data_IF_238343265647
#
_entry.id   IF_238343265647
#
_cell.length_a   1.000
_cell.length_b   1.000
_cell.length_c   1.000
_cell.angle_alpha   90.00
_cell.angle_beta   90.00
_cell.angle_gamma   90.00
#
_symmetry.space_group_name_H-M   'P 1'
#
loop_
_entity.id
_entity.type
_entity.pdbx_description
1 polymer ?
#
# COMPACT_ATOMS: atom_id res chain seq x y z
N UNK A 1 14.44 -25.66 1.90
CA UNK A 1 13.71 -25.13 0.69
C UNK A 1 13.33 -23.58 0.82
N UNK A 2 14.17 -22.82 -0.59
CA UNK A 2 13.65 -21.72 -1.07
C UNK A 2 12.43 -20.81 -0.52
N UNK A 3 12.05 -19.68 -0.09
CA UNK A 3 10.66 -19.57 -0.19
C UNK A 3 10.61 -19.07 -1.15
N UNK A 4 8.80 -18.96 -1.21
CA UNK A 4 8.16 -19.15 -2.87
C UNK A 4 8.93 -17.38 -3.28
N UNK A 5 8.75 -16.44 -2.21
CA UNK A 5 9.24 -15.05 -2.48
C UNK A 5 10.64 -14.65 -3.22
N UNK A 6 11.52 -15.79 -2.42
CA UNK A 6 12.81 -15.69 -2.80
C UNK A 6 13.22 -16.57 -4.29
N UNK A 7 12.00 -17.06 -4.66
CA UNK A 7 12.28 -18.04 -5.93
C UNK A 7 11.85 -16.58 -6.99
N UNK A 8 10.99 -16.35 -6.81
CA UNK A 8 10.35 -15.19 -7.64
C UNK A 8 11.23 -13.88 -7.81
N UNK A 9 11.79 -13.54 -6.66
CA UNK A 9 13.02 -12.40 -6.64
C UNK A 9 14.51 -12.90 -7.46
N UNK A 10 14.98 -14.36 -7.52
CA UNK A 10 15.55 -14.65 -8.27
C UNK A 10 15.50 -14.76 -9.95
N UNK A 11 14.15 -14.90 -10.03
CA UNK A 11 13.49 -14.86 -11.45
C UNK A 11 13.74 -13.74 -11.88
N UNK A 12 13.14 -12.49 -11.29
CA UNK A 12 13.49 -11.18 -11.26
C UNK A 12 14.75 -10.78 -11.69
N UNK A 13 15.51 -11.32 -10.88
CA UNK A 13 17.04 -11.12 -11.21
C UNK A 13 17.69 -11.42 -12.52
N UNK A 14 17.24 -12.58 -13.04
CA UNK A 14 17.69 -13.59 -14.15
C UNK A 14 16.84 -12.43 -15.34
N UNK A 15 15.50 -11.91 -15.17
CA UNK A 15 14.89 -11.43 -16.30
C UNK A 15 15.37 -10.13 -16.31
N UNK A 16 15.96 -9.17 -15.47
CA UNK A 16 16.83 -7.94 -15.47
C UNK A 16 18.24 -7.87 -16.48
N UNK A 17 18.64 -9.07 -15.89
CA UNK A 17 19.86 -9.83 -16.48
C UNK A 17 20.19 -10.12 -17.87
N UNK A 18 18.93 -10.57 -18.21
CA UNK A 18 18.70 -10.85 -19.45
C UNK A 18 18.20 -9.78 -20.39
N UNK A 19 17.26 -9.31 -20.26
CA UNK A 19 16.47 -8.16 -20.91
C UNK A 19 17.84 -6.64 -21.15
N UNK A 20 18.53 -6.38 -19.89
CA UNK A 20 19.62 -5.07 -19.42
C UNK A 20 18.57 -3.96 -18.87
N UNK A 21 17.54 -4.06 -18.75
CA UNK A 21 16.76 -3.13 -18.07
C UNK A 21 17.51 -2.39 -16.78
N UNK A 22 17.45 -1.70 -16.41
CA UNK A 22 17.52 -0.53 -15.34
C UNK A 22 16.27 -0.65 -14.68
N UNK A 23 15.06 -0.75 -14.97
CA UNK A 23 14.28 -0.53 -14.43
C UNK A 23 12.69 -1.51 -15.35
N UNK A 24 12.19 -2.42 -14.39
CA UNK A 24 11.27 -3.09 -15.17
C UNK A 24 10.09 -3.10 -14.86
N UNK A 25 8.31 -3.05 -15.55
CA UNK A 25 7.39 -3.19 -14.88
C UNK A 25 7.15 -5.00 -15.07
N UNK A 26 6.37 -4.78 -13.66
CA UNK A 26 6.05 -6.20 -12.96
C UNK A 26 4.98 -7.05 -14.22
N UNK A 27 4.28 -6.39 -15.36
CA UNK A 27 3.76 -6.99 -15.85
C UNK A 27 4.44 -7.92 -17.20
N UNK A 28 5.19 -7.03 -17.88
CA UNK A 28 6.81 -7.73 -18.52
C UNK A 28 7.14 -8.73 -18.26
N UNK A 29 7.49 -8.48 -16.35
CA UNK A 29 8.25 -10.06 -16.04
C UNK A 29 7.01 -10.96 -15.78
N UNK A 30 6.36 -10.85 -15.82
CA UNK A 30 4.91 -11.80 -15.57
C UNK A 30 4.86 -12.51 -16.63
N UNK A 31 4.68 -11.87 -17.83
CA UNK A 31 4.70 -12.37 -19.55
C UNK A 31 5.94 -13.34 -19.27
N UNK A 32 6.74 -12.90 -19.30
CA UNK A 32 8.10 -13.49 -19.32
C UNK A 32 8.49 -14.54 -18.39
N UNK A 33 8.07 -14.09 -17.55
CA UNK A 33 7.93 -16.10 -16.66
C UNK A 33 7.14 -16.91 -16.98
N UNK A 34 5.93 -16.42 -17.60
CA UNK A 34 5.21 -16.98 -17.42
C UNK A 34 5.49 -18.37 -19.50
N UNK A 35 6.34 -17.17 -19.76
CA UNK A 35 6.34 -17.84 -21.70
C UNK A 35 7.84 -18.89 -20.93
N UNK A 36 8.39 -19.03 -20.18
CA UNK A 36 9.89 -19.71 -19.96
C UNK A 36 9.48 -20.25 -18.59
N UNK A 37 7.76 -20.32 -18.42
CA UNK A 37 7.46 -21.61 -17.47
C UNK A 37 7.81 -21.32 -15.81
N UNK A 38 8.44 -20.23 -15.50
CA UNK A 38 8.69 -20.04 -14.28
C UNK A 38 7.69 -19.80 -12.92
N UNK A 39 6.45 -19.43 -13.92
CA UNK A 39 5.38 -18.96 -13.12
C UNK A 39 4.31 -19.61 -13.56
N UNK A 40 3.21 -19.94 -13.03
CA UNK A 40 2.32 -20.29 -13.36
C UNK A 40 0.89 -20.03 -12.06
N UNK A 41 -0.12 -20.80 -12.15
CA UNK A 41 -1.48 -20.16 -11.43
C UNK A 41 -1.59 -21.85 -10.84
N UNK A 42 -1.50 -22.00 -9.28
CA UNK A 42 -1.73 -23.14 -8.75
C UNK A 42 -2.94 -22.61 -7.56
N UNK A 43 -3.64 -23.57 -7.55
CA UNK A 43 -5.32 -23.55 -6.69
C UNK A 43 -5.43 -22.63 -5.86
N UNK A 44 -4.37 -23.01 -5.23
CA UNK A 44 -4.28 -22.39 -3.64
C UNK A 44 -4.03 -20.44 -4.08
N UNK A 45 -3.30 -20.21 -5.26
CA UNK A 45 -3.45 -18.78 -5.65
C UNK A 45 -4.23 -17.93 -5.91
N UNK A 46 -5.45 -18.90 -6.15
CA UNK A 46 -7.05 -17.92 -6.85
C UNK A 46 -7.57 -17.55 -5.39
N UNK A 47 -7.60 -18.27 -4.28
CA UNK A 47 -8.10 -17.59 -3.45
C UNK A 47 -7.47 -16.46 -2.56
N UNK A 48 -6.07 -16.18 -2.92
CA UNK A 48 -5.53 -15.28 -2.53
C UNK A 48 -5.71 -13.90 -3.28
N UNK A 49 -6.28 -14.34 -4.50
CA UNK A 49 -6.14 -13.06 -5.82
C UNK A 49 -8.10 -12.78 -5.00
N UNK A 50 -8.70 -13.61 -5.07
CA UNK A 50 -9.93 -13.23 -4.44
C UNK A 50 -9.85 -12.16 -3.30
N UNK A 51 -9.03 -12.91 -2.33
CA UNK A 51 -9.21 -12.01 -1.20
C UNK A 51 -8.28 -10.48 -1.64
N UNK A 52 -7.69 -10.32 -1.77
CA UNK A 52 -6.63 -9.60 -2.19
C UNK A 52 -7.68 -8.25 -3.37
N UNK A 53 -8.46 -9.04 -3.90
CA UNK A 53 -9.23 -7.77 -4.69
C UNK A 53 -10.34 -7.71 -3.54
N UNK A 54 -11.43 -8.38 -2.92
CA UNK A 54 -12.00 -8.27 -1.99
C UNK A 54 -11.23 -6.72 -1.00
N UNK A 55 -10.06 -7.65 -0.53
CA UNK A 55 -9.47 -6.40 0.49
C UNK A 55 -9.14 -4.84 -0.05
N UNK A 56 -8.77 -5.05 -1.67
CA UNK A 56 -8.71 -3.57 -2.56
C UNK A 56 -9.73 -3.32 -2.80
N UNK A 57 -11.35 -3.68 -2.57
CA UNK A 57 -12.44 -2.80 -2.88
C UNK A 57 -12.74 -2.61 -0.93
N UNK A 58 -12.38 -3.30 -0.35
CA UNK A 58 -12.78 -2.58 1.14
C UNK A 58 -11.89 -1.38 1.60
N UNK A 59 -11.02 -1.10 0.81
CA UNK A 59 -9.74 -0.09 0.76
C UNK A 59 -10.15 1.12 0.27
N UNK A 60 -10.26 0.70 -1.26
CA UNK A 60 -11.18 1.82 -2.04
C UNK A 60 -12.16 2.60 -1.78
N UNK A 61 -13.32 1.58 -1.25
CA UNK A 61 -14.48 2.40 -1.01
C UNK A 61 -14.30 3.75 -0.18
N UNK A 62 -14.81 4.51 -0.39
CA UNK A 62 -15.02 5.98 0.10
C UNK A 62 -16.21 6.77 0.39
N UNK A 63 -16.24 7.55 1.09
CA UNK A 63 -17.73 8.50 1.48
C UNK A 63 -17.40 9.81 1.46
N UNK A 64 -18.30 10.99 1.35
CA UNK A 64 -17.69 12.06 1.10
C UNK A 64 -18.59 12.58 3.29
N UNK A 65 -18.06 13.55 3.00
CA UNK A 65 -18.45 14.34 4.59
C UNK A 65 -19.01 15.67 4.25
N UNK A 66 -19.92 15.70 3.73
CA UNK A 66 -20.83 17.15 3.64
C UNK A 66 -20.08 18.12 4.50
N UNK A 67 -20.49 17.81 5.63
CA UNK A 67 -20.18 18.59 6.89
C UNK A 67 -18.79 19.24 6.85
N UNK A 68 -17.79 18.48 7.01
CA UNK A 68 -16.20 18.89 7.01
C UNK A 68 -15.44 18.78 6.22
N UNK A 69 -16.67 18.66 4.58
CA UNK A 69 -15.71 18.92 3.26
C UNK A 69 -14.79 17.96 3.20
N UNK A 70 -14.73 16.75 3.24
CA UNK A 70 -13.64 15.69 2.78
C UNK A 70 -13.89 14.67 2.43
N UNK A 71 -12.88 13.48 1.50
CA UNK A 71 -13.54 12.26 1.54
C UNK A 71 -13.28 11.62 2.86
N UNK A 72 -13.68 10.19 2.79
CA UNK A 72 -12.94 9.49 3.75
C UNK A 72 -13.23 7.79 3.30
N UNK A 73 -12.88 7.07 3.89
CA UNK A 73 -12.76 5.86 3.75
C UNK A 73 -14.10 5.09 4.78
N UNK A 74 -15.10 4.19 3.60
CA UNK A 74 -15.93 3.74 4.15
C UNK A 74 -16.28 2.79 5.18
N UNK A 75 -14.78 1.87 5.21
CA UNK A 75 -14.47 0.80 5.59
C UNK A 75 -13.15 0.66 6.33
N UNK A 76 -12.74 0.70 7.65
CA UNK A 76 -11.70 0.82 8.33
C UNK A 76 -11.00 -0.86 8.51
N UNK A 77 -9.97 -1.29 9.07
CA UNK A 77 -9.32 -2.32 9.09
C UNK A 77 -9.03 -2.37 10.24
N UNK A 78 -9.16 -3.27 11.24
CA UNK A 78 -8.41 -3.62 12.15
C UNK A 78 -7.70 -5.42 12.67
N UNK A 79 -6.50 -5.55 13.01
CA UNK A 79 -6.08 -7.33 13.30
C UNK A 79 -6.45 -7.47 14.69
N UNK A 80 -7.12 -8.27 14.78
CA UNK A 80 -7.35 -8.99 15.59
C UNK A 80 -6.44 -10.35 16.22
N UNK A 81 -5.96 -11.04 16.84
CA UNK A 81 -5.30 -12.09 17.07
C UNK A 81 -6.36 -13.21 17.82
N UNK A 82 -6.45 -14.45 17.50
CA UNK A 82 -6.92 -15.45 17.49
C UNK A 82 -5.93 -16.43 18.40
N UNK A 83 -6.59 -17.12 19.00
CA UNK A 83 -6.59 -18.21 20.61
C UNK A 83 -5.30 -18.78 20.14
N UNK A 84 -4.40 -18.92 19.04
CA UNK A 84 -3.34 -19.19 18.44
C UNK A 84 -1.94 -18.08 17.90
N UNK A 85 -2.43 -17.02 18.07
CA UNK A 85 -1.70 -15.80 18.00
C UNK A 85 -1.60 -15.30 16.69
N UNK A 86 -2.53 -15.56 15.66
CA UNK A 86 -2.47 -15.26 14.74
C UNK A 86 -3.31 -13.89 14.20
N UNK A 87 -3.01 -12.84 13.28
CA UNK A 87 -3.17 -12.28 13.38
C UNK A 87 -4.18 -11.98 11.44
N UNK A 88 -5.43 -11.35 12.08
CA UNK A 88 -6.36 -11.75 11.51
C UNK A 88 -7.51 -10.48 10.85
N UNK A 89 -7.18 -9.60 9.90
CA UNK A 89 -7.81 -8.83 9.46
C UNK A 89 -9.30 -8.66 9.57
N UNK A 90 -10.09 -7.53 10.13
CA UNK A 90 -11.53 -7.24 9.95
C UNK A 90 -11.66 -6.01 9.64
N UNK A 91 -12.19 -6.04 8.77
CA UNK A 91 -12.93 -4.53 8.19
C UNK A 91 -14.35 -4.17 9.27
N UNK A 92 -14.71 -3.07 9.17
CA UNK A 92 -16.06 -2.66 10.15
C UNK A 92 -16.41 -1.30 9.22
N UNK A 93 -17.45 -0.69 8.85
CA UNK A 93 -17.88 0.56 8.39
C UNK A 93 -17.88 1.35 9.34
N UNK A 94 -17.13 2.73 9.30
CA UNK A 94 -16.53 3.88 9.32
C UNK A 94 -17.93 4.41 10.42
N UNK A 95 -18.89 4.66 9.94
CA UNK A 95 -19.81 5.44 10.53
C UNK A 95 -20.84 4.56 11.19
N UNK A 96 -20.96 2.98 11.07
CA UNK A 96 -21.87 2.09 11.88
C UNK A 96 -21.35 1.29 12.43
N UNK A 97 -20.30 0.99 12.15
CA UNK A 97 -19.56 -0.52 12.86
C UNK A 97 -18.31 -0.32 13.97
N UNK A 98 -17.97 -1.11 14.47
CA UNK A 98 -17.15 -1.51 15.43
C UNK A 98 -17.48 -0.59 16.18
N UNK A 99 -17.12 -1.69 17.77
CA UNK A 99 -16.45 -1.18 19.12
C UNK A 99 -15.66 -0.18 18.94
N UNK A 100 -15.99 1.14 20.52
CA UNK A 100 -14.86 1.78 21.01
C UNK A 100 -13.86 1.72 20.47
N UNK A 101 -13.13 0.54 21.32
CA UNK A 101 -11.87 -0.65 21.32
C UNK A 101 -11.15 -0.91 20.05
N UNK A 102 -12.25 -1.47 19.02
CA UNK A 102 -11.61 -1.66 17.53
C UNK A 102 -11.36 -0.52 16.83
N UNK A 103 -12.02 0.77 17.03
CA UNK A 103 -12.26 2.02 16.32
C UNK A 103 -10.74 2.70 16.75
N UNK A 104 -10.34 2.30 18.53
CA UNK A 104 -8.78 3.48 18.29
C UNK A 104 -7.48 1.85 18.39
N UNK A 105 -7.73 1.21 18.51
CA UNK A 105 -7.13 -0.01 17.57
C UNK A 105 -6.56 0.28 15.82
N UNK A 106 -7.87 0.38 15.73
CA UNK A 106 -7.34 0.66 14.28
C UNK A 106 -6.40 1.61 13.84
N UNK A 107 -6.91 2.80 14.65
CA UNK A 107 -6.19 3.96 14.40
C UNK A 107 -4.57 3.87 14.64
N UNK A 108 -4.08 3.25 15.60
CA UNK A 108 -3.01 3.22 16.50
C UNK A 108 -2.33 2.33 15.35
N UNK A 109 -3.20 0.62 15.02
CA UNK A 109 -2.26 0.04 14.11
C UNK A 109 -1.95 0.65 13.06
N UNK A 110 -2.74 1.87 12.52
CA UNK A 110 -2.83 2.14 10.83
C UNK A 110 -1.24 3.08 11.15
N UNK A 111 -1.28 3.79 12.41
CA UNK A 111 -0.23 4.77 12.87
C UNK A 111 0.87 4.24 12.67
N UNK A 112 1.21 2.88 13.50
CA UNK A 112 2.03 1.79 13.49
C UNK A 112 2.79 1.51 12.30
N UNK A 113 1.90 0.68 11.26
CA UNK A 113 1.87 0.62 9.75
C UNK A 113 2.86 1.60 8.74
N UNK A 114 2.21 2.89 8.90
CA UNK A 114 2.91 4.39 8.64
C UNK A 114 4.40 4.62 9.40
N UNK A 115 4.23 4.79 9.73
CA UNK A 115 5.22 5.14 10.57
C UNK A 115 6.38 3.60 10.34
N UNK A 116 6.32 2.54 10.42
CA UNK A 116 6.87 1.53 9.45
C UNK A 116 7.70 1.85 8.28
N UNK A 117 6.44 2.18 7.81
CA UNK A 117 6.82 2.40 6.12
C UNK A 117 7.75 3.93 6.25
N UNK A 118 7.53 4.92 7.00
CA UNK A 118 8.26 6.02 6.92
C UNK A 118 9.65 5.62 7.20
N UNK A 119 10.08 4.42 7.97
CA UNK A 119 11.13 4.01 8.82
C UNK A 119 11.56 3.29 7.66
N UNK A 120 11.20 2.64 6.64
CA UNK A 120 11.83 1.75 5.36
C UNK A 120 12.42 2.83 4.33
N UNK A 121 11.27 4.07 3.96
CA UNK A 121 11.44 5.10 3.16
C UNK A 121 13.09 5.76 3.89
N UNK A 122 13.14 5.95 4.97
CA UNK A 122 14.14 6.33 5.44
C UNK A 122 15.69 5.79 5.07
N UNK A 123 15.49 4.61 5.62
CA UNK A 123 16.72 3.63 5.27
C UNK A 123 16.91 2.96 4.01
N UNK A 124 15.77 3.44 3.15
CA UNK A 124 16.30 3.38 1.51
C UNK A 124 17.23 4.71 1.04
N UNK A 125 16.80 5.73 1.32
CA UNK A 125 17.63 6.99 1.28
C UNK A 125 18.75 7.03 1.77
N UNK A 126 19.29 6.70 3.11
CA UNK A 126 20.58 6.38 3.47
C UNK A 126 21.22 5.74 2.89
N UNK A 127 20.52 4.08 2.33
CA UNK A 127 21.44 2.94 1.20
C UNK A 127 21.74 3.62 -0.08
N UNK A 128 20.72 4.58 -0.98
CA UNK A 128 21.23 5.04 -2.07
C UNK A 128 22.30 6.58 -1.97
N UNK A 129 22.68 6.93 -0.93
CA UNK A 129 22.80 8.04 -0.48
C UNK A 129 24.53 7.60 -0.16
N UNK A 130 24.70 6.34 0.83
CA UNK A 130 25.62 5.45 0.51
C UNK A 130 26.56 4.69 -0.65
N UNK A 131 25.49 4.43 -1.67
CA UNK A 131 26.06 4.02 -2.58
C UNK A 131 26.26 4.76 -3.81
N UNK A 132 25.93 6.05 -3.47
CA UNK A 132 25.97 7.56 -4.82
C UNK A 132 26.89 8.63 -3.96
N UNK A 133 28.13 8.46 -3.47
CA UNK A 133 28.10 9.68 -2.37
C UNK A 133 28.48 10.75 -3.60
N UNK A 134 28.72 10.84 -4.97
CA UNK A 134 29.13 12.33 -5.48
C UNK A 134 27.52 12.36 -6.34
N UNK A 135 26.47 12.02 -5.93
CA UNK A 135 25.01 12.46 -6.21
C UNK A 135 24.86 13.27 -5.04
N UNK A 136 23.80 14.27 -5.61
CA UNK A 136 22.87 15.51 -4.71
C UNK A 136 22.41 14.53 -3.59
N UNK A 137 22.95 14.77 -2.42
CA UNK A 137 22.78 13.74 -1.13
C UNK A 137 20.61 14.13 -0.87
N UNK A 138 20.30 12.62 -0.57
CA UNK A 138 18.37 12.98 -0.61
C UNK A 138 18.45 12.76 0.51
N UNK A 139 16.92 13.16 1.00
CA UNK A 139 16.71 13.66 2.19
C UNK A 139 15.11 13.36 2.51
N UNK A 140 14.34 12.64 3.48
CA UNK A 140 13.04 11.86 3.41
C UNK A 140 12.89 12.84 5.07
N UNK A 141 12.01 13.82 4.57
CA UNK A 141 11.13 14.48 5.27
C UNK A 141 10.21 13.72 6.22
N UNK A 142 10.35 14.02 7.57
CA UNK A 142 9.26 13.38 8.21
C UNK A 142 8.09 14.27 8.96
N UNK A 143 8.18 15.41 8.09
CA UNK A 143 7.02 16.63 8.72
C UNK A 143 5.70 16.51 7.32
N UNK A 144 5.10 16.15 8.04
CA UNK A 144 3.53 15.89 7.02
C UNK A 144 2.69 16.61 6.95
N UNK A 145 2.49 17.72 8.23
CA UNK A 145 1.70 18.81 8.12
C UNK A 145 1.18 19.77 7.03
N UNK A 146 2.14 20.39 6.37
CA UNK A 146 1.72 20.79 5.48
C UNK A 146 1.24 20.40 4.16
N UNK A 147 1.77 19.10 4.15
CA UNK A 147 1.10 17.63 3.07
C UNK A 147 -0.18 17.59 2.87
N UNK A 148 -0.34 17.55 4.79
CA UNK A 148 -2.04 16.93 4.68
C UNK A 148 -2.66 18.44 4.47
N UNK A 149 -2.34 19.58 4.99
CA UNK A 149 -3.30 21.09 4.75
C UNK A 149 -3.44 21.21 3.30
N UNK A 150 -1.96 21.24 2.34
CA UNK A 150 -2.41 20.77 0.99
C UNK A 150 -3.34 19.94 0.42
N UNK A 151 -3.44 18.80 0.45
CA UNK A 151 -4.61 17.59 -0.02
C UNK A 151 -5.88 18.40 0.29
N UNK A 152 -5.57 18.75 1.63
CA UNK A 152 -7.11 19.00 2.02
C UNK A 152 -7.95 20.48 1.07
N UNK A 153 -6.78 21.42 1.17
CA UNK A 153 -7.13 22.38 0.12
C UNK A 153 -7.28 22.05 -1.18
N UNK A 154 -6.61 21.45 -1.76
CA UNK A 154 -6.82 20.49 -3.10
C UNK A 154 -7.97 20.47 -3.17
N UNK A 155 -8.35 19.40 -2.58
CA UNK A 155 -9.70 18.03 -2.64
C UNK A 155 -11.10 19.16 -2.56
N UNK A 156 -10.52 20.25 -1.84
CA UNK A 156 -11.77 21.80 -1.30
C UNK A 156 -11.58 22.43 -2.79
N UNK A 157 -10.48 22.67 -3.56
CA UNK A 157 -10.58 23.48 -4.62
C UNK A 157 -11.49 22.38 -6.22
N UNK A 158 -11.18 21.08 -6.19
CA UNK A 158 -11.54 20.47 -6.86
C UNK A 158 -13.23 20.11 -6.70
N UNK A 159 -13.62 20.69 -5.63
CA UNK A 159 -15.34 20.53 -5.67
C UNK A 159 -16.05 21.85 -6.15
N UNK A 160 -15.32 22.50 -5.70
CA UNK A 160 -15.78 24.04 -5.99
C UNK A 160 -15.70 24.21 -8.11
N UNK A 161 -14.82 23.46 -8.64
CA UNK A 161 -14.67 23.37 -9.73
C UNK A 161 -15.86 22.50 -10.70
N UNK A 162 -16.22 21.42 -9.64
CA UNK A 162 -17.42 20.58 -9.98
C UNK A 162 -19.01 21.25 -9.89
N UNK A 163 -19.01 22.14 -8.77
CA UNK A 163 -20.38 22.83 -8.47
C UNK A 163 -20.62 23.97 -9.46
N UNK A 164 -19.43 24.50 -10.16
CA UNK A 164 -19.68 25.67 -11.11
C UNK A 164 -19.69 25.11 -12.50
N UNK A 165 -19.23 24.06 -12.82
CA UNK A 165 -19.53 23.08 -14.10
C UNK A 165 -21.09 22.40 -14.14
N UNK A 166 -21.81 22.60 -13.32
CA UNK A 166 -22.79 21.23 -13.33
C UNK A 166 -24.03 22.37 -13.44
#
# INVERSE_FOLDING_TARGET
MADYNEQLLRHWDQWEEETGQDSGDPNDFIDWAMAHGKLGLRPQDVRQILRKQVTQALRQAKRYDEEGSFTYRAKQCVTLFNANGVGVKHYFDIDHGGTPTKRQMSIRQRREAIAHDVYRAVCDVERMNKNFPSDLQLAFHLEFQDDVAEHRAAEQAERYKGEEAA
#
